data_IF_991070332550
#
_entry.id   IF_991070332550
#
_cell.length_a   1.000
_cell.length_b   1.000
_cell.length_c   1.000
_cell.angle_alpha   90.00
_cell.angle_beta   90.00
_cell.angle_gamma   90.00
#
_symmetry.space_group_name_H-M   'P 1'
#
loop_
_entity.id
_entity.type
_entity.pdbx_description
1 polymer ?
#
# COMPACT_ATOMS: atom_id res chain seq x y z
N UNK A 1 1.17 34.40 -11.48
CA UNK A 1 1.21 32.69 -11.21
C UNK A 1 2.29 32.46 -10.30
N UNK A 2 1.65 31.54 -9.76
CA UNK A 2 2.94 30.80 -8.51
C UNK A 2 3.00 29.06 -8.65
N UNK A 3 4.61 28.64 -8.51
CA UNK A 3 4.51 27.26 -8.29
C UNK A 3 3.84 26.55 -7.21
N UNK A 4 3.58 25.57 -7.26
CA UNK A 4 3.03 24.85 -5.85
C UNK A 4 4.06 24.46 -5.17
N UNK A 5 4.27 24.18 -3.60
CA UNK A 5 5.05 23.73 -2.91
C UNK A 5 5.17 21.97 -3.11
N UNK A 6 5.86 21.63 -3.53
CA UNK A 6 5.87 19.82 -3.38
C UNK A 6 5.25 19.21 -3.09
N UNK A 7 5.32 19.56 -1.46
CA UNK A 7 4.27 19.11 -0.71
C UNK A 7 2.68 19.14 -1.07
N UNK A 8 2.45 20.49 -1.44
CA UNK A 8 1.26 20.74 -1.98
C UNK A 8 0.70 19.60 -3.02
N UNK A 9 2.02 19.48 -4.21
CA UNK A 9 2.00 18.81 -5.06
C UNK A 9 1.44 17.34 -5.29
N UNK A 10 2.57 16.59 -4.11
CA UNK A 10 2.12 15.38 -3.69
C UNK A 10 0.62 15.16 -3.24
N UNK A 11 0.34 15.77 -2.30
CA UNK A 11 -1.26 15.52 -1.80
C UNK A 11 -2.26 15.60 -2.41
N UNK A 12 -2.05 16.84 -3.65
CA UNK A 12 -3.16 16.98 -4.52
C UNK A 12 -3.43 15.68 -5.49
N UNK A 13 -1.83 15.44 -5.86
CA UNK A 13 -2.05 14.27 -6.67
C UNK A 13 -2.50 12.84 -6.33
N UNK A 14 -2.22 12.54 -4.78
CA UNK A 14 -2.25 11.15 -4.30
C UNK A 14 -3.68 11.52 -4.05
N UNK A 15 -4.28 13.02 -3.83
CA UNK A 15 -6.00 12.31 -3.97
C UNK A 15 -6.55 12.20 -5.19
N UNK A 16 -6.10 12.41 -5.99
CA UNK A 16 -6.99 11.93 -7.30
C UNK A 16 -6.78 9.90 -7.52
N UNK A 17 -5.66 9.90 -7.28
CA UNK A 17 -5.27 8.11 -6.79
C UNK A 17 -6.45 7.40 -5.73
N UNK A 18 -5.99 8.44 -4.87
CA UNK A 18 -6.94 7.73 -3.42
C UNK A 18 -7.96 8.72 -3.34
N UNK A 19 -9.58 8.23 -3.30
CA UNK A 19 -10.58 9.23 -3.32
C UNK A 19 -11.41 8.67 -2.32
N UNK A 20 -11.10 7.43 -1.52
CA UNK A 20 -11.93 6.79 -0.80
C UNK A 20 -11.14 5.81 0.11
N UNK A 21 -11.72 4.98 1.23
CA UNK A 21 -11.25 3.94 2.27
C UNK A 21 -11.66 2.79 0.95
N UNK A 22 -12.56 2.95 0.25
CA UNK A 22 -12.64 1.92 -0.93
C UNK A 22 -11.72 1.56 -1.76
N UNK A 23 -11.47 2.90 -1.98
CA UNK A 23 -10.35 2.90 -3.24
C UNK A 23 -9.12 2.16 -2.66
N UNK A 24 -8.28 2.74 -1.10
CA UNK A 24 -7.69 1.98 -0.42
C UNK A 24 -7.46 0.24 -1.07
N UNK A 25 -8.96 -0.05 -0.53
CA UNK A 25 -8.78 -1.49 -0.15
C UNK A 25 -8.99 -1.94 -1.48
N UNK A 26 -9.32 -1.61 -2.61
CA UNK A 26 -9.06 -1.65 -3.70
C UNK A 26 -7.73 -2.05 -4.11
N UNK A 27 -6.74 -1.38 -4.04
CA UNK A 27 -5.37 -1.25 -4.84
C UNK A 27 -4.53 -2.07 -3.85
N UNK A 28 -4.76 -2.42 -2.68
CA UNK A 28 -4.25 -3.31 -1.90
C UNK A 28 -4.49 -5.05 -2.23
N UNK A 29 -5.89 -4.94 -2.34
CA UNK A 29 -6.75 -6.32 -2.72
C UNK A 29 -6.02 -6.47 -3.66
N UNK A 30 -5.55 -5.61 -4.77
CA UNK A 30 -5.23 -6.16 -6.38
C UNK A 30 -3.81 -6.15 -6.10
N UNK A 31 -3.14 -5.58 -5.01
CA UNK A 31 -1.78 -5.90 -5.03
C UNK A 31 -1.74 -7.20 -4.84
N UNK A 32 -2.11 -7.84 -3.72
CA UNK A 32 -2.12 -9.20 -2.96
C UNK A 32 -2.58 -9.94 -4.36
N UNK A 33 -3.71 -10.08 -5.47
CA UNK A 33 -3.67 -10.60 -6.27
C UNK A 33 -2.47 -10.68 -7.46
N UNK A 34 -2.17 -9.50 -7.60
CA UNK A 34 -1.11 -9.68 -8.80
C UNK A 34 0.06 -10.06 -8.06
N UNK A 35 0.31 -10.37 -6.64
CA UNK A 35 1.60 -10.97 -5.94
C UNK A 35 1.36 -12.38 -6.28
N UNK A 36 0.31 -13.09 -6.69
CA UNK A 36 -0.53 -14.25 -6.29
C UNK A 36 -1.19 -14.91 -5.58
N UNK A 37 -1.58 -14.27 -4.13
CA UNK A 37 -2.41 -14.55 -3.09
C UNK A 37 -3.23 -15.46 -3.56
N UNK A 38 -3.96 -16.29 -2.94
CA UNK A 38 -4.87 -17.40 -2.69
C UNK A 38 -5.96 -17.37 -1.47
N UNK A 39 -5.38 -16.59 -0.21
CA UNK A 39 -6.11 -16.17 0.95
C UNK A 39 -5.75 -14.71 1.01
N UNK A 40 -6.47 -13.87 1.36
CA UNK A 40 -6.63 -12.55 1.94
C UNK A 40 -7.34 -11.91 2.99
N UNK A 41 -6.79 -12.05 4.39
CA UNK A 41 -7.82 -11.20 5.58
C UNK A 41 -7.63 -9.93 5.76
N UNK A 42 -8.81 -9.20 5.41
CA UNK A 42 -8.96 -7.67 5.54
C UNK A 42 -9.85 -7.50 7.15
N UNK A 43 -9.11 -6.84 7.59
CA UNK A 43 -9.76 -6.22 9.28
C UNK A 43 -9.37 -4.70 8.81
N UNK A 44 -10.66 -4.39 9.19
CA UNK A 44 -11.29 -2.85 9.26
C UNK A 44 -11.60 -2.65 10.59
N UNK A 45 -10.94 -1.21 11.33
CA UNK A 45 -11.44 -0.65 12.53
C UNK A 45 -12.22 0.67 12.12
N UNK A 46 -13.33 0.72 13.01
CA UNK A 46 -14.19 1.67 12.47
C UNK A 46 -14.10 1.72 10.78
N UNK A 47 -14.84 0.78 10.33
CA UNK A 47 -14.90 1.11 9.01
C UNK A 47 -13.68 1.47 8.08
N UNK A 48 -12.44 1.14 8.75
CA UNK A 48 -11.15 1.35 7.80
C UNK A 48 -10.86 3.34 8.25
N UNK A 49 -11.87 4.01 9.21
CA UNK A 49 -11.29 5.50 9.27
C UNK A 49 -10.13 5.17 10.47
N UNK A 50 -9.95 4.40 11.25
CA UNK A 50 -8.98 4.46 12.49
C UNK A 50 -7.76 3.31 11.34
N UNK A 51 -7.99 2.22 11.14
CA UNK A 51 -7.14 1.41 10.75
C UNK A 51 -7.80 0.31 9.71
N UNK A 52 -6.57 -0.23 8.41
CA UNK A 52 -7.13 -1.12 7.63
C UNK A 52 -5.94 -1.66 7.67
N UNK A 53 -6.20 -2.76 7.77
CA UNK A 53 -5.55 -3.85 7.73
C UNK A 53 -5.87 -4.92 6.88
N UNK A 54 -4.50 -4.86 5.72
CA UNK A 54 -4.67 -6.28 5.08
C UNK A 54 -3.14 -7.39 4.52
N UNK A 55 -3.98 -8.52 4.66
CA UNK A 55 -2.68 -9.50 5.32
C UNK A 55 -3.30 -10.50 3.75
N UNK A 56 -2.14 -10.93 2.87
CA UNK A 56 -2.05 -11.66 2.40
C UNK A 56 -0.93 -12.86 2.34
N UNK A 57 -1.48 -14.06 1.61
CA UNK A 57 -0.27 -15.45 1.52
C UNK A 57 0.70 -15.34 -0.21
N UNK A 58 0.60 -14.53 -0.77
CA UNK A 58 0.87 -13.55 -2.08
C UNK A 58 2.82 -13.70 -2.12
N UNK A 59 3.60 -13.33 -2.91
CA UNK A 59 4.78 -14.22 -3.11
C UNK A 59 6.05 -12.62 -2.13
N UNK A 60 5.32 -11.59 -1.25
CA UNK A 60 5.98 -11.03 -0.75
C UNK A 60 6.91 -9.95 -1.87
N UNK A 61 7.46 -8.93 -1.21
CA UNK A 61 8.11 -8.11 -1.54
C UNK A 61 9.85 -8.35 -1.48
N UNK A 62 10.20 -8.27 -2.55
CA UNK A 62 12.19 -8.85 -2.23
C UNK A 62 12.76 -7.68 -1.64
N UNK A 63 13.80 -8.10 -0.31
CA UNK A 63 14.59 -7.31 -0.20
C UNK A 63 14.95 -5.72 -0.96
N UNK A 64 15.62 -6.40 -2.21
CA UNK A 64 16.14 -5.24 -3.08
C UNK A 64 15.21 -4.52 -3.42
N UNK A 65 13.94 -4.87 -3.60
CA UNK A 65 13.00 -3.87 -4.23
C UNK A 65 12.37 -2.88 -2.60
N UNK A 66 13.13 -3.47 -1.70
CA UNK A 66 11.81 -2.72 -0.59
C UNK A 66 12.22 -1.20 -0.37
N UNK A 67 13.14 -1.10 -1.02
CA UNK A 67 13.64 0.92 -1.21
C UNK A 67 12.66 1.54 -1.55
N UNK A 68 12.31 1.12 -2.82
CA UNK A 68 12.15 1.24 -4.04
C UNK A 68 9.84 1.44 -4.25
N UNK A 69 9.70 0.12 -3.58
CA UNK A 69 7.97 -0.52 -2.88
C UNK A 69 6.98 1.17 -2.83
N UNK A 70 7.66 2.25 -2.38
CA UNK A 70 6.09 3.16 -2.19
C UNK A 70 6.83 4.37 -2.72
N UNK A 71 8.06 3.77 -4.18
CA UNK A 71 8.02 5.50 -4.77
C UNK A 71 7.21 5.41 -6.02
N UNK A 72 6.83 6.26 -6.26
CA UNK A 72 6.20 6.69 -7.31
C UNK A 72 6.62 6.44 -8.70
N UNK A 73 5.87 5.50 -9.97
CA UNK A 73 6.47 5.36 -10.70
C UNK A 73 7.42 4.23 -10.96
N UNK A 74 7.38 3.52 -9.90
CA UNK A 74 7.97 2.32 -9.58
C UNK A 74 7.19 1.31 -9.22
N UNK A 75 7.60 0.31 -10.68
CA UNK A 75 6.53 -1.02 -10.19
C UNK A 75 7.60 -2.59 -11.02
N UNK A 76 7.23 -3.12 -10.51
CA UNK A 76 7.58 -4.92 -11.14
C UNK A 76 7.09 -5.52 -12.25
N UNK A 77 5.70 -4.35 -12.57
CA UNK A 77 4.80 -5.70 -13.73
C UNK A 77 4.38 -4.97 -15.01
N UNK A 78 4.80 -3.68 -15.24
CA UNK A 78 5.24 -3.49 -16.32
C UNK A 78 7.17 -3.27 -16.87
N UNK A 79 7.29 -2.73 -18.08
CA UNK A 79 9.08 -2.38 -18.27
C UNK A 79 8.90 -1.76 -19.61
N UNK A 80 7.63 -2.07 -20.52
CA UNK A 80 7.61 -1.50 -21.96
C UNK A 80 6.40 -0.66 -21.81
N UNK A 81 6.18 0.24 -23.08
CA UNK A 81 5.10 0.95 -23.76
C UNK A 81 4.10 -0.05 -24.39
N UNK A 82 4.76 -1.10 -25.06
CA UNK A 82 3.88 -2.52 -25.51
C UNK A 82 3.19 -3.30 -24.09
N UNK A 83 3.63 -3.43 -23.22
CA UNK A 83 3.03 -4.22 -22.25
C UNK A 83 1.74 -3.25 -21.68
N UNK A 84 1.20 -2.36 -21.86
CA UNK A 84 0.34 -1.70 -22.09
C UNK A 84 -0.97 -2.00 -23.09
N UNK A 85 -0.78 -2.68 -23.60
CA UNK A 85 -1.51 -3.72 -24.45
C UNK A 85 -1.92 -4.83 -23.97
N UNK A 86 -1.20 -5.57 -23.65
CA UNK A 86 -1.14 -6.84 -22.94
C UNK A 86 -1.01 -6.60 -21.12
N UNK A 87 -1.81 -6.03 -20.76
CA UNK A 87 -2.28 -6.09 -19.02
C UNK A 87 -2.66 -7.18 -18.77
N UNK A 88 -1.79 -7.76 -17.91
CA UNK A 88 -1.91 -9.32 -16.76
C UNK A 88 -2.22 -8.86 -15.71
N UNK A 89 -1.86 -7.73 -14.87
CA UNK A 89 -1.46 -7.37 -13.51
C UNK A 89 -2.68 -5.97 -13.49
N UNK A 90 -3.00 -6.38 -12.33
CA UNK A 90 -3.81 -4.66 -12.12
C UNK A 90 -3.38 -3.65 -11.85
N UNK A 91 -1.96 -3.60 -11.17
CA UNK A 91 -1.73 -2.44 -10.05
C UNK A 91 0.01 -2.21 -10.82
N UNK A 92 -0.30 -1.69 -11.80
CA UNK A 92 0.87 -1.30 -13.04
C UNK A 92 1.35 -0.50 -13.03
N UNK A 93 0.98 0.78 -12.35
CA UNK A 93 1.06 2.31 -12.43
C UNK A 93 2.42 2.50 -11.82
N UNK A 94 2.22 2.33 -10.52
CA UNK A 94 3.56 2.07 -9.65
C UNK A 94 3.02 3.63 -8.52
N UNK A 95 2.10 3.55 -8.45
CA UNK A 95 1.49 4.88 -8.05
C UNK A 95 0.53 4.78 -6.35
N UNK A 96 0.27 3.49 -6.37
CA UNK A 96 -0.93 3.13 -5.02
C UNK A 96 0.09 3.51 -3.60
N UNK A 97 1.05 2.67 -3.51
CA UNK A 97 1.61 2.51 -1.70
C UNK A 97 1.87 4.20 -1.37
N UNK A 98 2.99 4.67 -2.59
CA UNK A 98 3.43 5.98 -2.41
C UNK A 98 2.36 7.25 -2.79
N UNK A 99 1.19 6.72 -3.07
CA UNK A 99 -0.56 7.52 -2.59
C UNK A 99 -0.77 7.63 -1.67
N UNK A 100 -0.69 6.15 -0.92
CA UNK A 100 -1.39 5.88 0.55
C UNK A 100 -0.52 6.41 1.46
N UNK A 101 0.85 6.53 1.40
CA UNK A 101 2.20 7.29 2.40
C UNK A 101 1.77 8.74 2.76
N UNK A 102 1.14 9.40 1.50
CA UNK A 102 1.43 10.73 1.36
C UNK A 102 0.15 11.34 2.17
N UNK A 103 -0.84 10.43 2.70
CA UNK A 103 -2.13 10.60 3.35
C UNK A 103 -2.71 9.79 4.51
N UNK A 104 -1.66 9.25 4.60
CA UNK A 104 -1.79 7.85 6.05
C UNK A 104 -0.68 7.51 6.40
N UNK A 105 -0.16 7.12 7.76
CA UNK A 105 0.83 6.29 8.65
C UNK A 105 1.13 5.01 7.76
N UNK A 106 1.87 4.60 7.27
CA UNK A 106 2.14 3.06 6.67
C UNK A 106 2.99 2.63 7.12
N UNK A 107 2.96 0.93 7.22
CA UNK A 107 3.85 0.01 7.79
C UNK A 107 3.61 -1.49 7.27
N UNK A 108 4.20 -1.43 6.10
CA UNK A 108 4.42 -3.01 5.72
C UNK A 108 5.15 -4.15 6.35
N UNK A 109 4.83 -4.50 6.81
CA UNK A 109 5.67 -6.17 6.92
C UNK A 109 5.28 -7.10 5.79
N UNK A 110 6.67 -7.46 5.16
CA UNK A 110 6.90 -8.49 3.79
C UNK A 110 8.01 -9.60 4.42
N UNK A 111 7.87 -10.65 3.57
CA UNK A 111 8.64 -12.02 3.77
C UNK A 111 8.80 -12.72 2.55
N UNK A 112 9.18 -13.19 1.60
CA UNK A 112 9.38 -14.09 0.98
C UNK A 112 9.79 -15.60 1.32
N UNK A 113 9.86 -16.49 0.45
CA UNK A 113 10.05 -17.87 0.39
C UNK A 113 11.38 -18.37 0.42
N UNK A 114 12.22 -17.06 0.44
CA UNK A 114 14.04 -17.23 0.52
C UNK A 114 14.13 -16.77 1.96
N UNK A 115 13.39 -15.62 2.61
CA UNK A 115 13.72 -14.95 3.71
C UNK A 115 13.15 -16.08 5.05
N UNK A 116 14.58 -15.41 5.71
CA UNK A 116 14.76 -16.45 6.92
C UNK A 116 13.30 -15.90 8.19
N UNK A 117 12.96 -14.29 8.46
CA UNK A 117 12.52 -13.67 9.03
C UNK A 117 11.89 -12.37 8.51
N UNK A 118 10.62 -11.68 8.81
CA UNK A 118 9.84 -10.97 8.39
C UNK A 118 10.46 -9.69 8.79
N UNK A 119 10.71 -9.02 7.91
CA UNK A 119 11.27 -7.63 8.16
C UNK A 119 9.65 -6.63 7.78
N UNK A 120 9.64 -6.05 9.44
CA UNK A 120 8.61 -4.32 9.13
C UNK A 120 9.60 -2.99 8.90
N UNK A 121 8.98 -2.57 7.71
CA UNK A 121 9.15 -1.22 7.49
C UNK A 121 8.34 -0.19 7.51
N UNK A 122 8.78 0.58 8.15
CA UNK A 122 7.97 2.18 8.43
C UNK A 122 8.33 3.26 7.59
N UNK A 123 7.11 3.47 6.48
CA UNK A 123 6.97 4.45 5.86
C UNK A 123 6.81 6.12 6.00
N UNK A 124 7.34 7.43 5.65
CA UNK A 124 7.23 8.33 6.05
C UNK A 124 6.06 9.17 4.91
N UNK A 125 5.60 9.95 4.87
CA UNK A 125 4.99 10.70 3.59
C UNK A 125 5.46 10.25 2.09
N UNK A 126 6.43 10.91 2.03
CA UNK A 126 7.02 10.49 1.09
C UNK A 126 7.24 9.28 0.27
N UNK A 127 6.84 8.39 1.00
CA UNK A 127 7.22 6.30 0.69
C UNK A 127 8.39 6.65 1.01
N UNK A 128 9.33 6.65 1.57
CA UNK A 128 10.92 6.68 2.10
C UNK A 128 10.92 5.95 3.56
N UNK A 129 11.75 4.45 3.42
CA UNK A 129 11.90 3.95 4.85
C UNK A 129 12.91 4.52 5.47
N UNK A 130 12.09 4.64 7.14
CA UNK A 130 12.31 5.65 8.30
C UNK A 130 12.93 4.75 9.25
N UNK A 131 12.20 3.80 9.43
CA UNK A 131 12.48 2.13 10.80
C UNK A 131 12.25 0.91 9.37
N UNK A 132 13.41 -0.08 10.46
CA UNK A 132 12.66 -1.51 9.85
C UNK A 132 13.00 -2.15 10.94
N UNK A 133 12.26 -3.18 11.21
CA UNK A 133 12.79 -3.99 12.17
C UNK A 133 12.36 -5.25 12.08
N UNK A 134 13.09 -6.91 12.43
CA UNK A 134 12.53 -7.84 12.60
C UNK A 134 11.39 -8.27 12.98
N UNK A 135 10.13 -8.98 12.42
CA UNK A 135 9.24 -9.06 13.32
C UNK A 135 8.15 -10.57 13.55
N UNK A 136 7.67 -11.05 14.31
CA UNK A 136 7.66 -12.43 14.78
C UNK A 136 6.34 -12.56 14.20
N UNK A 137 5.70 -12.09 13.22
CA UNK A 137 4.27 -12.77 12.65
C UNK A 137 5.12 -14.08 12.13
N UNK A 138 3.98 -15.00 12.94
CA UNK A 138 5.03 -16.33 13.08
C UNK A 138 4.95 -17.26 12.42
N UNK A 139 5.76 -18.42 12.44
CA UNK A 139 5.79 -19.55 11.91
C UNK A 139 5.09 -20.19 13.19
N UNK A 140 3.61 -20.72 12.33
CA UNK A 140 2.74 -21.83 13.15
C UNK A 140 1.73 -22.86 11.82
N UNK A 141 2.39 -23.65 11.94
CA UNK A 141 2.04 -25.14 10.76
C UNK A 141 0.73 -25.15 10.89
N UNK A 142 -0.15 -24.60 9.99
CA UNK A 142 -0.87 -25.78 9.30
C UNK A 142 0.12 -25.71 7.47
N UNK A 143 0.02 -26.57 7.05
CA UNK A 143 0.88 -26.33 5.90
C UNK A 143 0.61 -25.37 4.90
N UNK A 144 1.55 -24.15 5.00
CA UNK A 144 1.22 -22.96 3.84
C UNK A 144 2.70 -22.60 4.14
N UNK A 145 3.73 -22.79 3.01
CA UNK A 145 4.48 -21.95 2.57
C UNK A 145 3.92 -20.85 2.30
N UNK A 146 4.05 -19.72 2.93
CA UNK A 146 3.44 -18.41 2.45
C UNK A 146 4.44 -17.34 3.19
N UNK A 147 4.08 -16.59 2.33
CA UNK A 147 4.76 -15.13 1.79
C UNK A 147 3.67 -13.87 2.64
N UNK A 148 4.26 -13.23 3.47
CA UNK A 148 3.11 -12.44 4.17
C UNK A 148 3.51 -11.14 3.83
N UNK A 149 2.38 -10.31 3.04
CA UNK A 149 2.38 -8.82 2.89
C UNK A 149 1.17 -8.28 3.64
N UNK A 150 1.91 -7.39 5.42
CA UNK A 150 0.95 -6.60 5.91
C UNK A 150 1.34 -5.18 5.72
N UNK A 151 -0.20 -4.69 5.82
CA UNK A 151 -0.38 -3.33 5.32
C UNK A 151 -0.88 -3.11 6.45
N UNK A 152 -0.70 -2.06 7.87
CA UNK A 152 -1.21 -1.20 8.78
C UNK A 152 -1.07 0.49 8.28
N UNK A 153 -2.49 0.84 8.06
CA UNK A 153 -2.41 1.91 7.96
C UNK A 153 -3.56 2.68 9.43
N UNK A 154 -2.23 3.83 9.75
CA UNK A 154 -2.73 4.33 11.19
C UNK A 154 -3.29 5.73 10.70
N UNK A 155 -4.23 6.01 11.33
CA UNK A 155 -5.10 7.64 10.86
C UNK A 155 -4.73 7.71 9.16
N UNK A 156 -6.34 7.92 8.46
CA UNK A 156 -6.14 8.50 7.31
C UNK A 156 -6.67 10.33 8.04
N UNK A 157 -5.37 10.66 7.65
CA UNK A 157 -4.88 12.25 7.67
C UNK A 157 -6.07 13.03 6.59
N UNK A 158 -7.49 13.31 6.88
CA UNK A 158 -8.36 13.66 6.23
C UNK A 158 -8.61 15.01 6.09
N UNK A 159 -7.80 15.61 5.68
CA UNK A 159 -7.29 17.16 5.29
C UNK A 159 -8.42 17.47 4.22
N UNK A 160 -8.36 16.84 3.28
CA UNK A 160 -8.63 17.16 2.05
C UNK A 160 -10.29 16.66 1.91
N UNK A 161 -10.82 15.33 3.20
CA UNK A 161 -12.03 14.39 3.22
C UNK A 161 -12.82 14.72 3.89
N UNK A 162 -12.63 15.76 4.97
CA UNK A 162 -13.00 16.75 6.24
C UNK A 162 -13.89 17.48 5.58
N UNK A 163 -13.52 17.94 4.27
CA UNK A 163 -14.14 19.24 3.47
C UNK A 163 -14.89 18.98 2.79
N UNK A 164 -14.81 17.70 2.32
CA UNK A 164 -15.89 16.93 1.04
C UNK A 164 -16.97 16.30 1.65
N UNK A 165 -16.78 15.41 2.62
CA UNK A 165 -17.74 14.63 3.73
C UNK A 165 -18.54 15.51 4.37
N UNK A 166 -18.19 16.20 4.93
CA UNK A 166 -19.29 17.11 5.65
C UNK A 166 -20.39 17.79 5.02
N UNK A 167 -19.95 18.08 3.82
CA UNK A 167 -21.77 18.37 2.82
C UNK A 167 -22.32 17.07 2.37
N UNK A 168 -21.85 15.88 2.21
CA UNK A 168 -22.32 14.59 1.55
C UNK A 168 -23.25 13.75 2.76
N UNK A 169 -22.65 14.10 3.51
CA UNK A 169 -23.44 13.71 5.01
C UNK A 169 -24.63 14.17 5.94
N UNK A 170 -25.09 15.19 5.10
CA UNK A 170 -25.89 16.21 5.18
C UNK A 170 -27.04 16.44 4.95
N UNK A 171 -27.10 15.61 3.05
CA UNK A 171 -28.67 15.30 2.63
C UNK A 171 -28.63 13.71 2.79
#
# INVERSE_FOLDING_TARGET
MKQLPADTVRLLSSSQVITSVVNVMKELLENSLDAGASSIDVKLDNYGLDRIEVRDNGQGIKAADTSVMAVRHYTSKISSHEDLEHLETYGFRGEALGSICAVAEVAVTTKTVTDDVSIQYTLNFTGEIVSQKPSHLGQGKTHSLAPILYLQLCYLACVVFHSFFRNCLQE
#
